data_IF_609394973005
#
_entry.id   IF_609394973005
#
_cell.length_a   1.000
_cell.length_b   1.000
_cell.length_c   1.000
_cell.angle_alpha   90.00
_cell.angle_beta   90.00
_cell.angle_gamma   90.00
#
_symmetry.space_group_name_H-M   'P 1'
#
loop_
_entity.id
_entity.type
_entity.pdbx_description
1 polymer ?
#
# COMPACT_ATOMS: atom_id res chain seq x y z
N UNK A 1 -24.11 -0.82 -13.37
CA UNK A 1 -23.33 -1.15 -11.56
C UNK A 1 -22.12 -0.72 -12.09
N UNK A 2 -21.80 0.10 -11.45
CA UNK A 2 -20.48 0.77 -11.39
C UNK A 2 -19.58 -0.29 -10.89
N UNK A 3 -18.83 -0.99 -11.74
CA UNK A 3 -17.79 -1.88 -11.22
C UNK A 3 -16.61 -1.52 -10.53
N UNK A 4 -16.55 -1.09 -9.63
CA UNK A 4 -15.48 -0.22 -8.19
C UNK A 4 -14.75 -1.85 -7.97
N UNK A 5 -13.29 -0.96 -8.75
CA UNK A 5 -11.94 -2.23 -7.71
C UNK A 5 -11.94 -1.97 -6.61
N UNK A 6 -11.53 -3.15 -6.03
CA UNK A 6 -10.98 -3.30 -4.63
C UNK A 6 -10.52 -1.90 -3.96
N UNK A 7 -9.41 -0.94 -4.66
CA UNK A 7 -9.22 0.54 -4.33
C UNK A 7 -10.39 0.91 -4.48
N UNK A 8 -10.87 1.58 -4.89
CA UNK A 8 -12.06 2.56 -5.00
C UNK A 8 -13.65 1.91 -3.66
N UNK A 9 -13.61 0.52 -3.82
CA UNK A 9 -14.32 -0.03 -2.49
C UNK A 9 -13.87 0.77 -1.13
N UNK A 10 -12.38 0.79 -0.64
CA UNK A 10 -11.60 0.76 0.12
C UNK A 10 -11.57 3.00 0.29
N UNK A 11 -12.36 3.33 -0.74
CA UNK A 11 -12.39 4.77 -0.85
C UNK A 11 -11.24 5.37 -1.32
N UNK A 12 -9.81 4.80 -2.58
CA UNK A 12 -9.37 5.23 -3.23
C UNK A 12 -9.77 5.51 -4.59
N UNK A 13 -9.44 6.63 -5.19
CA UNK A 13 -9.02 6.93 -6.36
C UNK A 13 -8.59 5.41 -7.72
N UNK A 14 -7.86 5.39 -7.13
CA UNK A 14 -6.54 3.91 -8.05
C UNK A 14 -5.51 3.50 -7.11
N UNK A 15 -4.93 2.33 -7.46
CA UNK A 15 -4.15 1.70 -6.83
C UNK A 15 -2.81 2.76 -6.46
N UNK A 16 -2.68 3.56 -7.07
CA UNK A 16 -1.28 4.92 -7.16
C UNK A 16 -1.71 5.46 -5.55
N UNK A 17 -3.04 6.15 -5.52
CA UNK A 17 -2.93 6.64 -4.66
C UNK A 17 -3.49 6.05 -3.06
N UNK A 18 -3.84 4.86 -3.06
CA UNK A 18 -3.70 3.90 -1.72
C UNK A 18 -2.00 3.81 -1.66
N UNK A 19 -1.21 3.98 -2.62
CA UNK A 19 0.10 3.16 -2.06
C UNK A 19 0.84 4.49 -1.89
N UNK A 20 0.28 5.64 -2.23
CA UNK A 20 0.59 6.82 -1.88
C UNK A 20 0.48 7.44 -0.64
N UNK A 21 -0.73 7.14 -0.44
CA UNK A 21 -1.34 7.09 1.87
C UNK A 21 -0.78 6.24 2.19
N UNK A 22 -0.41 4.84 2.02
CA UNK A 22 1.03 3.97 2.70
C UNK A 22 2.31 4.57 2.97
N UNK A 23 2.92 5.70 2.84
CA UNK A 23 3.80 6.21 2.53
C UNK A 23 3.42 7.31 3.36
N UNK A 24 2.64 8.20 3.76
CA UNK A 24 1.95 8.50 4.86
C UNK A 24 2.00 8.17 6.34
N UNK A 25 0.88 6.89 6.10
CA UNK A 25 0.58 6.25 6.73
C UNK A 25 1.72 5.55 8.04
N UNK A 26 2.50 5.16 7.25
CA UNK A 26 3.14 4.08 7.83
C UNK A 26 4.90 4.68 8.20
N UNK A 27 4.72 6.47 7.63
CA UNK A 27 5.90 7.08 7.67
C UNK A 27 7.49 6.47 7.59
N UNK A 28 7.25 5.66 6.29
CA UNK A 28 8.40 5.34 4.90
C UNK A 28 8.48 5.84 3.96
N UNK A 29 9.25 5.85 3.04
CA UNK A 29 9.48 6.36 1.57
C UNK A 29 8.41 5.86 0.35
N UNK A 30 7.64 6.88 -0.71
CA UNK A 30 7.08 6.07 -1.73
C UNK A 30 7.62 4.82 -2.09
N UNK A 31 9.31 5.24 -2.75
CA UNK A 31 9.75 4.07 -3.32
C UNK A 31 10.26 3.10 -2.35
N UNK A 32 10.43 3.32 -0.92
CA UNK A 32 9.95 1.41 0.17
C UNK A 32 8.68 0.86 -0.24
N UNK A 33 7.50 1.94 -0.15
CA UNK A 33 5.87 1.21 -0.77
C UNK A 33 6.11 0.47 -1.81
N UNK A 34 6.18 1.16 -2.92
CA UNK A 34 6.47 0.39 -4.24
C UNK A 34 7.19 -0.85 -4.35
N UNK A 35 8.40 -0.78 -3.88
CA UNK A 35 9.00 -1.75 -4.10
C UNK A 35 8.57 -3.00 -3.22
N UNK A 36 8.20 -2.95 -2.48
CA UNK A 36 7.46 -3.83 -1.53
C UNK A 36 6.08 -4.16 -2.24
N UNK A 37 5.39 -3.42 -2.64
CA UNK A 37 4.14 -3.77 -3.72
C UNK A 37 4.83 -4.85 -4.67
N UNK A 38 5.86 -4.04 -5.92
CA UNK A 38 6.14 -4.97 -7.02
C UNK A 38 6.75 -6.34 -6.25
N UNK A 39 7.36 -6.28 -5.64
CA UNK A 39 7.67 -7.86 -4.88
C UNK A 39 6.59 -8.58 -4.72
N UNK A 40 5.42 -8.28 -3.61
CA UNK A 40 4.16 -9.23 -3.70
C UNK A 40 2.84 -8.86 -5.05
N UNK A 41 3.07 -8.13 -5.61
CA UNK A 41 2.13 -7.72 -6.44
C UNK A 41 0.59 -7.46 -5.64
N UNK A 42 -0.17 -6.95 -6.91
CA UNK A 42 -1.39 -6.13 -6.19
C UNK A 42 -2.43 -7.17 -5.61
N UNK A 43 -2.23 -8.24 -5.45
CA UNK A 43 -3.54 -9.05 -4.73
C UNK A 43 -2.95 -8.85 -3.44
N UNK A 44 -1.42 -8.58 -2.82
CA UNK A 44 -1.21 -8.49 -1.88
C UNK A 44 -1.22 -7.61 -1.20
N UNK A 45 -1.62 -6.22 -1.63
CA UNK A 45 -1.53 -5.05 -1.55
C UNK A 45 -2.31 -4.55 -0.17
N UNK A 46 -3.45 -5.07 0.03
CA UNK A 46 -4.64 -5.19 1.00
C UNK A 46 -4.37 -6.44 2.52
N UNK A 47 -2.93 -7.14 2.41
CA UNK A 47 -2.65 -7.90 2.95
C UNK A 47 -1.21 -7.63 3.54
N UNK A 48 -0.28 -8.55 2.81
CA UNK A 48 1.03 -9.17 2.78
C UNK A 48 1.53 -7.66 2.40
N UNK A 49 1.58 -6.98 1.77
CA UNK A 49 1.95 -5.47 2.11
C UNK A 49 2.03 -4.62 3.14
N UNK A 50 0.91 -4.33 3.80
CA UNK A 50 0.54 -3.68 5.03
C UNK A 50 1.62 -4.48 6.16
N UNK A 51 1.80 -5.83 6.28
CA UNK A 51 2.98 -6.67 7.18
C UNK A 51 4.19 -6.22 7.33
N UNK A 52 4.61 -6.23 5.72
CA UNK A 52 6.23 -5.59 5.38
C UNK A 52 6.11 -4.18 5.99
N UNK A 53 5.21 -3.27 5.70
CA UNK A 53 5.41 -1.73 5.77
C UNK A 53 5.45 -1.75 7.61
N UNK A 54 4.72 -2.28 8.63
CA UNK A 54 4.81 -2.41 9.89
C UNK A 54 6.16 -3.18 10.30
N UNK A 55 7.13 -3.72 9.89
CA UNK A 55 7.97 -4.66 9.72
C UNK A 55 9.19 -2.95 9.64
N UNK A 56 8.92 -2.59 8.50
CA UNK A 56 9.87 -1.23 7.99
C UNK A 56 9.75 -0.12 8.68
N UNK A 57 8.41 0.08 9.29
CA UNK A 57 8.82 0.87 10.02
C UNK A 57 9.10 1.15 11.46
N UNK A 58 9.31 -0.25 11.98
CA UNK A 58 9.78 -0.30 12.84
C UNK A 58 11.08 -0.50 13.28
N UNK A 59 11.66 -0.84 11.93
CA UNK A 59 13.47 -0.28 11.80
C UNK A 59 14.07 1.24 11.67
N UNK A 60 13.04 2.29 11.15
CA UNK A 60 13.25 3.49 11.16
C UNK A 60 13.01 4.15 12.43
N UNK A 61 12.73 3.66 13.30
CA UNK A 61 12.31 4.40 14.42
C UNK A 61 13.68 4.06 15.69
#
# INVERSE_FOLDING_TARGET
>A
MDNQNIYQENGYTNRREYLESLAEDYGVSLETVLAIADMYGESEDFDGLLSALEDAQDMEL
#
